data_IF_856203591265
#
_entry.id   IF_856203591265
#
_cell.length_a   1.000
_cell.length_b   1.000
_cell.length_c   1.000
_cell.angle_alpha   90.00
_cell.angle_beta   90.00
_cell.angle_gamma   90.00
#
_symmetry.space_group_name_H-M   'P 1'
#
loop_
_entity.id
_entity.type
_entity.pdbx_description
1 polymer ?
#
# COMPACT_ATOMS: atom_id res chain seq x y z
N UNK A 1 47.91 -48.96 0.88
CA UNK A 1 46.79 -49.08 -0.28
C UNK A 1 45.68 -48.88 0.34
N UNK A 2 45.41 -47.38 -0.03
CA UNK A 2 45.01 -46.64 -0.87
C UNK A 2 43.43 -46.53 -1.35
N UNK A 3 42.74 -46.90 -0.81
CA UNK A 3 41.19 -47.11 -1.23
C UNK A 3 40.12 -46.19 -0.50
N UNK A 4 39.37 -45.96 0.49
CA UNK A 4 38.38 -45.88 -0.95
C UNK A 4 37.66 -44.32 -0.05
N UNK A 5 38.11 -43.15 0.01
CA UNK A 5 37.61 -41.82 0.09
C UNK A 5 36.76 -41.01 -0.26
N UNK A 6 37.49 -41.17 -1.68
CA UNK A 6 36.07 -40.86 -2.37
C UNK A 6 34.84 -41.14 -3.29
N UNK A 7 34.28 -42.56 -2.62
CA UNK A 7 33.29 -43.31 -2.95
C UNK A 7 32.77 -43.02 -1.29
N UNK A 8 33.44 -42.93 -0.47
CA UNK A 8 31.90 -42.40 0.98
C UNK A 8 31.76 -40.95 0.85
N UNK A 9 32.36 -39.96 0.38
CA UNK A 9 32.02 -39.16 -0.42
C UNK A 9 31.12 -38.95 -1.18
N UNK A 10 30.83 -39.45 -1.81
CA UNK A 10 30.20 -39.37 -3.12
C UNK A 10 28.58 -39.98 -2.71
N UNK A 11 28.49 -41.13 -1.60
CA UNK A 11 27.72 -41.34 -0.66
C UNK A 11 26.89 -40.26 0.07
N UNK A 12 27.71 -39.72 0.69
CA UNK A 12 26.73 -38.49 1.51
C UNK A 12 26.13 -37.52 0.73
N UNK A 13 26.68 -37.04 -0.83
CA UNK A 13 26.32 -36.63 -1.95
C UNK A 13 24.61 -36.68 -2.46
N UNK A 14 24.25 -38.11 -2.26
CA UNK A 14 23.32 -38.64 -2.99
C UNK A 14 22.06 -39.10 -1.69
N UNK A 15 21.90 -38.67 -0.71
CA UNK A 15 20.92 -39.17 0.54
C UNK A 15 19.88 -38.41 -0.13
N UNK A 16 19.14 -38.93 -1.23
CA UNK A 16 17.79 -38.42 -1.87
C UNK A 16 16.73 -38.33 -0.56
N UNK A 17 17.41 -38.73 -0.11
CA UNK A 17 15.98 -38.33 1.19
C UNK A 17 16.02 -37.11 1.64
N UNK A 18 17.54 -36.54 2.11
CA UNK A 18 17.70 -35.02 2.38
C UNK A 18 17.31 -34.31 1.67
N UNK A 19 18.16 -34.14 0.32
CA UNK A 19 17.44 -33.51 -0.99
C UNK A 19 15.72 -33.32 -0.35
N UNK A 20 15.18 -34.56 -0.80
CA UNK A 20 13.40 -34.56 -0.81
C UNK A 20 12.82 -33.63 0.30
N UNK A 21 13.19 -34.01 1.38
CA UNK A 21 12.88 -33.71 2.88
C UNK A 21 13.01 -32.07 2.95
N UNK A 22 14.20 -31.48 2.34
CA UNK A 22 14.41 -30.43 2.51
C UNK A 22 13.72 -28.99 1.25
N UNK A 23 13.52 -29.50 0.28
CA UNK A 23 12.45 -29.33 -0.80
C UNK A 23 11.40 -28.85 -0.68
N UNK A 24 10.93 -30.22 0.38
CA UNK A 24 9.11 -30.68 1.16
C UNK A 24 9.00 -29.35 1.96
N UNK A 25 10.08 -29.38 2.91
CA UNK A 25 10.25 -28.10 4.04
C UNK A 25 10.24 -26.76 3.47
N UNK A 26 11.24 -26.90 2.46
CA UNK A 26 11.04 -25.31 1.94
C UNK A 26 10.04 -24.64 1.28
N UNK A 27 8.96 -25.69 0.27
CA UNK A 27 7.94 -25.84 -0.46
C UNK A 27 6.76 -25.23 0.78
N UNK A 28 6.75 -25.89 1.61
CA UNK A 28 5.64 -25.36 2.78
C UNK A 28 5.94 -24.55 3.89
N UNK A 29 7.12 -24.08 3.69
CA UNK A 29 7.53 -22.46 4.66
C UNK A 29 7.59 -21.76 3.09
N UNK A 30 7.55 -21.90 2.20
CA UNK A 30 7.17 -20.79 1.31
C UNK A 30 5.31 -20.87 1.24
N UNK A 31 4.41 -22.12 1.37
CA UNK A 31 3.15 -21.77 1.21
C UNK A 31 2.53 -21.13 2.66
N UNK A 32 3.40 -21.19 3.68
CA UNK A 32 2.63 -20.84 5.12
C UNK A 32 3.10 -19.04 5.21
N UNK A 33 4.33 -18.83 4.14
CA UNK A 33 4.80 -17.28 4.26
C UNK A 33 3.54 -17.02 2.86
N UNK A 34 3.22 -17.65 1.67
CA UNK A 34 2.41 -17.11 1.04
C UNK A 34 0.88 -17.01 1.55
N UNK A 35 0.21 -18.16 2.53
CA UNK A 35 -0.88 -18.01 3.34
C UNK A 35 -0.75 -16.19 4.20
N UNK A 36 0.17 -16.37 4.55
CA UNK A 36 0.33 -15.01 5.48
C UNK A 36 0.01 -13.92 4.64
N UNK A 37 0.79 -13.75 3.78
CA UNK A 37 0.90 -12.68 2.29
C UNK A 37 -0.36 -12.42 2.17
N UNK A 38 -1.80 -13.51 2.00
CA UNK A 38 -3.12 -12.78 1.54
C UNK A 38 -4.04 -12.44 2.76
N UNK A 39 -3.29 -11.10 3.63
CA UNK A 39 -4.05 -10.86 4.28
C UNK A 39 -5.02 -9.33 3.61
N UNK A 40 -6.42 -10.19 3.34
CA UNK A 40 -7.30 -9.05 2.88
C UNK A 40 -7.11 -7.56 4.06
N UNK A 41 -7.80 -6.59 3.50
CA UNK A 41 -7.61 -5.40 3.93
C UNK A 41 -8.77 -5.56 5.16
N UNK A 42 -8.61 -5.14 6.10
CA UNK A 42 -9.84 -4.99 7.13
C UNK A 42 -10.74 -3.51 6.98
N UNK A 43 -11.92 -3.94 7.31
CA UNK A 43 -12.93 -2.94 6.96
C UNK A 43 -12.68 -1.39 7.12
N UNK A 44 -11.71 -1.41 8.59
CA UNK A 44 -10.89 -0.08 8.72
C UNK A 44 -10.10 0.47 8.09
N UNK A 45 -9.08 -0.25 7.53
CA UNK A 45 -8.65 0.02 6.43
C UNK A 45 -8.95 0.63 5.36
N UNK A 46 -10.02 -0.50 5.06
CA UNK A 46 -10.73 -0.04 3.43
C UNK A 46 -11.57 1.51 3.53
N UNK A 47 -11.93 1.68 4.74
CA UNK A 47 -13.11 2.66 5.16
C UNK A 47 -11.51 4.45 5.16
N UNK A 48 -10.29 3.86 5.93
CA UNK A 48 -9.37 4.92 6.15
C UNK A 48 -9.01 5.21 4.59
N UNK A 49 -8.34 4.27 3.28
CA UNK A 49 -8.03 4.41 2.69
C UNK A 49 -8.66 5.08 1.82
N UNK A 50 -9.96 4.62 1.59
CA UNK A 50 -11.49 5.77 1.16
C UNK A 50 -11.47 7.15 1.64
N UNK A 51 -11.18 7.71 2.76
CA UNK A 51 -11.34 8.91 3.20
C UNK A 51 -10.08 9.20 2.54
N UNK A 52 -8.92 9.01 3.02
CA UNK A 52 -7.76 9.74 2.82
C UNK A 52 -7.66 9.77 0.78
N UNK A 53 -8.33 9.11 0.26
CA UNK A 53 -8.05 9.33 -1.74
C UNK A 53 -9.46 10.59 -1.26
N UNK A 54 -10.85 10.92 -0.96
CA UNK A 54 -11.29 11.54 -1.13
C UNK A 54 -10.69 12.84 -0.88
N UNK A 55 -9.88 12.89 0.45
CA UNK A 55 -8.97 14.24 0.91
C UNK A 55 -8.07 14.42 -0.11
N UNK A 56 -6.64 13.54 -0.67
CA UNK A 56 -6.82 14.23 -1.73
C UNK A 56 -6.94 14.65 -3.43
N UNK A 57 -8.24 14.07 -3.40
CA UNK A 57 -9.05 14.50 -4.17
C UNK A 57 -9.45 16.07 -4.34
N UNK A 58 -10.11 16.17 -2.83
CA UNK A 58 -10.98 17.41 -2.36
C UNK A 58 -9.71 18.72 -2.34
N UNK A 59 -8.16 18.01 -1.95
CA UNK A 59 -7.00 19.16 -2.31
C UNK A 59 -6.89 18.99 -3.45
N UNK A 60 -6.81 18.89 -4.39
CA UNK A 60 -6.46 19.27 -5.86
C UNK A 60 -7.80 19.86 -6.31
N UNK A 61 -9.21 20.06 -5.76
CA UNK A 61 -9.87 20.43 -6.12
C UNK A 61 -9.89 22.06 -5.63
N UNK A 62 -9.66 22.05 -4.51
CA UNK A 62 -9.51 23.63 -3.67
C UNK A 62 -8.45 24.04 -4.41
N UNK A 63 -7.21 23.35 -4.77
CA UNK A 63 -5.95 23.80 -5.58
C UNK A 63 -6.40 24.34 -6.95
N UNK A 64 -7.26 23.74 -7.80
CA UNK A 64 -7.52 23.94 -8.96
C UNK A 64 -8.62 25.23 -8.64
N UNK A 65 -9.26 25.55 -7.86
CA UNK A 65 -9.86 26.63 -7.59
C UNK A 65 -9.16 28.13 -7.72
N UNK A 66 -8.37 27.92 -6.26
CA UNK A 66 -7.09 28.68 -5.95
C UNK A 66 -6.01 29.46 -7.35
N UNK A 67 -6.01 28.26 -8.17
CA UNK A 67 -5.41 29.00 -9.58
C UNK A 67 -6.17 29.61 -10.09
N UNK A 68 -7.39 29.41 -10.34
CA UNK A 68 -8.41 30.22 -11.02
C UNK A 68 -9.07 31.80 -10.92
N UNK A 69 -8.35 31.88 -9.09
CA UNK A 69 -8.16 33.51 -8.87
C UNK A 69 -7.17 33.93 -8.94
N UNK A 70 -6.63 34.78 -9.63
CA UNK A 70 -6.09 36.37 -10.41
C UNK A 70 -5.56 36.32 -9.06
N UNK A 71 -3.86 36.29 -9.62
CA UNK A 71 -2.80 36.76 -7.84
C UNK A 71 -2.39 38.53 -8.17
N UNK A 72 -3.46 39.38 -7.64
CA UNK A 72 -3.39 40.48 -7.81
C UNK A 72 -3.76 41.12 -6.38
N UNK A 73 -2.67 41.12 -5.98
CA UNK A 73 -2.62 41.91 -4.55
C UNK A 73 -1.21 42.15 -3.68
N UNK A 74 -1.20 42.98 -3.03
CA UNK A 74 0.46 43.00 -2.34
C UNK A 74 0.82 41.73 -1.23
N UNK A 75 -0.34 40.97 -1.40
CA UNK A 75 -0.90 39.35 -0.41
C UNK A 75 -0.62 38.12 -0.95
N UNK A 76 -0.70 38.55 -2.50
CA UNK A 76 -0.95 37.18 -3.32
C UNK A 76 0.20 36.73 -4.03
N UNK A 77 0.47 35.65 -4.41
CA UNK A 77 1.15 35.30 -4.81
C UNK A 77 2.92 34.56 -4.52
N UNK A 78 3.37 35.21 -3.44
CA UNK A 78 4.22 34.85 -2.61
C UNK A 78 4.31 32.99 -2.52
N UNK A 79 5.98 32.74 -2.59
CA UNK A 79 6.28 31.25 -2.06
C UNK A 79 5.43 30.75 -0.80
N UNK A 80 5.47 31.83 0.14
CA UNK A 80 4.91 31.08 1.49
C UNK A 80 3.67 31.29 1.58
N UNK A 81 3.21 32.11 0.92
CA UNK A 81 1.39 32.23 0.72
C UNK A 81 1.24 31.09 0.39
N UNK A 82 1.95 30.30 -0.55
CA UNK A 82 1.94 28.66 -1.64
C UNK A 82 1.79 27.64 -0.70
N UNK A 83 2.85 27.42 0.07
CA UNK A 83 2.90 26.68 1.42
C UNK A 83 2.41 26.70 1.93
N UNK A 84 1.26 27.58 3.03
CA UNK A 84 0.46 28.04 4.22
C UNK A 84 -0.70 27.47 3.34
N UNK A 85 -1.26 27.98 1.69
CA UNK A 85 -2.12 27.50 1.43
C UNK A 85 -2.70 26.61 0.82
N UNK A 86 -1.29 25.23 0.65
CA UNK A 86 -1.60 23.91 0.56
C UNK A 86 -1.67 23.56 1.87
N UNK A 87 -0.82 23.84 3.07
CA UNK A 87 -1.34 23.56 4.36
C UNK A 87 -2.34 23.20 4.53
N UNK A 88 -2.90 24.40 4.41
CA UNK A 88 -4.70 24.61 4.87
C UNK A 88 -5.72 23.84 4.22
N UNK A 89 -5.10 24.02 2.54
CA UNK A 89 -6.10 23.35 1.76
C UNK A 89 -6.25 21.46 2.51
N UNK A 90 -4.93 21.09 2.35
CA UNK A 90 -4.79 19.51 2.94
C UNK A 90 -5.85 19.93 4.51
N UNK A 91 -5.44 20.06 5.60
CA UNK A 91 -6.39 20.39 6.19
C UNK A 91 -7.56 20.14 6.38
N UNK A 92 -7.86 21.10 5.82
CA UNK A 92 -9.64 21.51 5.24
C UNK A 92 -10.17 20.02 4.18
N UNK A 93 -9.46 19.80 3.79
CA UNK A 93 -9.87 17.95 2.69
C UNK A 93 -9.54 16.58 3.74
N UNK A 94 -9.02 16.79 4.52
CA UNK A 94 -8.94 15.64 5.49
C UNK A 94 -10.21 15.94 6.36
N UNK A 95 -10.68 17.06 7.03
CA UNK A 95 -11.43 17.51 7.82
C UNK A 95 -12.96 17.24 6.92
N UNK A 96 -12.94 17.53 5.47
CA UNK A 96 -13.71 17.09 4.94
C UNK A 96 -14.25 15.71 4.66
N UNK A 97 -13.56 14.70 4.25
CA UNK A 97 -13.56 13.67 3.81
C UNK A 97 -13.49 12.49 5.44
N UNK A 98 -13.48 13.20 6.81
CA UNK A 98 -13.81 12.75 7.57
C UNK A 98 -15.50 12.88 8.04
N UNK A 99 -16.16 13.66 7.54
CA UNK A 99 -17.41 13.89 7.64
C UNK A 99 -18.34 13.73 6.52
N UNK A 100 -19.51 14.15 6.54
CA UNK A 100 -20.64 13.71 5.89
C UNK A 100 -20.33 14.73 4.30
N UNK A 101 -19.57 14.05 3.09
CA UNK A 101 -18.82 14.94 2.01
C UNK A 101 -19.44 14.72 0.91
N UNK A 102 -18.48 14.71 -0.52
CA UNK A 102 -18.72 14.59 -1.67
C UNK A 102 -19.57 12.80 -1.95
N UNK A 103 -18.84 12.34 -1.28
CA UNK A 103 -19.83 11.11 -1.65
C UNK A 103 -18.77 10.17 -2.09
N UNK A 104 -17.40 10.58 -2.30
CA UNK A 104 -16.57 9.30 -3.33
C UNK A 104 -15.64 8.60 -2.61
N UNK A 105 -15.33 8.91 -1.53
CA UNK A 105 -15.40 7.99 -0.47
C UNK A 105 -16.45 6.26 -0.20
N UNK A 106 -17.50 6.44 -0.54
CA UNK A 106 -18.17 5.42 -0.35
C UNK A 106 -18.38 5.07 -1.93
N UNK A 107 -18.13 5.27 -2.62
CA UNK A 107 -17.87 4.64 -4.08
C UNK A 107 -16.10 3.84 -3.70
N UNK A 108 -15.36 4.57 -3.32
CA UNK A 108 -14.27 3.80 -3.55
C UNK A 108 -13.76 2.60 -2.39
N UNK A 109 -14.41 2.69 -1.51
CA UNK A 109 -14.95 1.50 -0.54
C UNK A 109 -15.66 0.36 -0.89
N UNK A 110 -16.99 0.43 -1.67
CA UNK A 110 -17.03 -0.34 -2.19
C UNK A 110 -16.52 -0.90 -3.43
N UNK A 111 -15.59 -0.39 -4.25
CA UNK A 111 -14.93 -1.00 -5.04
C UNK A 111 -13.94 -1.93 -4.64
N UNK A 112 -13.49 -1.38 -3.38
CA UNK A 112 -12.16 -1.89 -2.55
C UNK A 112 -13.12 -3.14 -1.76
N UNK A 113 -13.95 -3.45 -1.29
CA UNK A 113 -14.43 -4.27 -0.56
C UNK A 113 -15.08 -5.60 -1.86
N UNK A 114 -15.23 -4.77 -3.27
CA UNK A 114 -15.51 -5.55 -3.85
C UNK A 114 -14.34 -6.54 -4.45
N UNK A 115 -13.20 -6.30 -4.37
CA UNK A 115 -11.70 -6.51 -5.09
C UNK A 115 -11.30 -7.44 -4.04
N UNK A 116 -11.85 -6.76 -2.72
CA UNK A 116 -11.02 -7.87 -1.65
C UNK A 116 -12.00 -9.32 -1.59
N UNK A 117 -13.30 -9.63 -1.86
CA UNK A 117 -14.04 -10.19 -2.22
C UNK A 117 -13.82 -11.73 -3.38
N UNK A 118 -13.10 -11.02 -4.37
CA UNK A 118 -12.13 -11.85 -5.33
C UNK A 118 -10.98 -12.86 -4.99
#
# INVERSE_FOLDING_TARGET
>A
MGSDTKSELIGSLLDSGVYKAQATRQAKALDATLKGTKRGYSEKEIEKASAQFEALLLQQMMSAMWKSIPNEGLLSGSREEAIYRDMLNQGLAESIATGPSVGIKNVVMKELKASEKK
#
